data_IF_859858594489
#
_entry.id   IF_859858594489
#
_cell.length_a   1.000
_cell.length_b   1.000
_cell.length_c   1.000
_cell.angle_alpha   90.00
_cell.angle_beta   90.00
_cell.angle_gamma   90.00
#
_symmetry.space_group_name_H-M   'P 1'
#
loop_
_entity.id
_entity.type
_entity.pdbx_description
1 polymer ?
#
# COMPACT_ATOMS: atom_id res chain seq x y z
N UNK A 1 -16.49 -16.86 -15.91
CA UNK A 1 -15.56 -14.93 -15.66
C UNK A 1 -15.03 -15.19 -17.15
N UNK A 2 -14.72 -13.66 -17.81
CA UNK A 2 -14.01 -13.56 -18.90
C UNK A 2 -13.18 -12.65 -18.28
N UNK A 3 -11.80 -12.90 -18.96
CA UNK A 3 -10.62 -11.76 -18.88
C UNK A 3 -10.34 -11.87 -20.37
N UNK A 4 -10.23 -10.46 -21.08
CA UNK A 4 -9.41 -9.78 -22.16
C UNK A 4 -8.05 -10.29 -21.65
N UNK A 5 -7.49 -11.18 -23.14
CA UNK A 5 -6.28 -11.84 -22.92
C UNK A 5 -5.25 -10.51 -22.72
N UNK A 6 -4.65 -10.54 -21.53
CA UNK A 6 -3.63 -9.55 -20.95
C UNK A 6 -2.20 -9.32 -22.09
N UNK A 7 -2.00 -8.26 -22.12
CA UNK A 7 -0.33 -8.05 -22.47
C UNK A 7 0.61 -8.42 -21.53
N UNK A 8 1.89 -8.85 -21.82
CA UNK A 8 2.56 -8.70 -20.57
C UNK A 8 3.83 -7.78 -20.31
N UNK A 9 4.31 -7.76 -19.39
CA UNK A 9 4.89 -6.57 -19.33
C UNK A 9 6.27 -7.23 -17.91
N UNK A 10 7.11 -7.79 -18.53
CA UNK A 10 8.93 -8.03 -17.55
C UNK A 10 9.47 -6.77 -16.66
N UNK A 11 9.53 -6.91 -15.56
CA UNK A 11 10.34 -6.15 -14.59
C UNK A 11 10.94 -7.05 -14.30
N UNK A 12 12.69 -6.73 -14.67
CA UNK A 12 13.68 -7.96 -14.52
C UNK A 12 14.57 -6.67 -13.07
N UNK A 13 14.34 -7.41 -12.20
CA UNK A 13 15.45 -7.06 -11.21
C UNK A 13 16.31 -7.52 -10.46
N UNK A 14 17.27 -6.86 -10.61
CA UNK A 14 18.66 -7.23 -10.40
C UNK A 14 19.44 -6.70 -9.33
N UNK A 15 20.47 -6.96 -8.94
CA UNK A 15 21.62 -6.89 -7.53
C UNK A 15 20.08 -6.92 -6.11
N UNK A 16 20.62 -6.01 -4.89
CA UNK A 16 19.99 -6.30 -3.84
C UNK A 16 19.50 -4.98 -3.17
N UNK A 17 18.33 -4.91 -2.70
CA UNK A 17 18.03 -3.65 -1.35
C UNK A 17 18.75 -3.76 -0.66
N UNK A 18 19.16 -2.16 -0.39
CA UNK A 18 20.28 -2.16 0.67
C UNK A 18 19.88 -0.87 1.42
N UNK A 19 20.66 -0.78 2.96
CA UNK A 19 20.51 0.52 3.73
C UNK A 19 18.66 0.67 4.03
N UNK A 20 18.56 1.92 3.52
CA UNK A 20 17.11 2.47 3.67
C UNK A 20 16.03 1.82 2.35
N UNK A 21 16.54 1.19 1.34
CA UNK A 21 15.67 1.01 0.35
C UNK A 21 14.87 -0.38 0.96
N UNK A 22 13.58 -0.49 0.06
CA UNK A 22 12.23 -1.58 0.51
C UNK A 22 11.60 -1.80 -0.56
N UNK A 23 11.22 -2.77 -0.72
CA UNK A 23 10.23 -3.67 -1.19
C UNK A 23 9.20 -2.20 -1.98
N UNK A 24 8.89 -1.91 -1.32
CA UNK A 24 8.21 -0.32 -1.64
C UNK A 24 8.26 0.45 -2.74
N UNK A 25 9.90 0.72 -2.35
CA UNK A 25 10.42 1.27 -3.55
C UNK A 25 10.32 0.70 -5.16
N UNK A 26 10.51 -0.32 -4.71
CA UNK A 26 10.49 -0.56 -6.81
C UNK A 26 9.29 -0.68 -6.84
N UNK A 27 8.05 -0.47 -6.02
CA UNK A 27 7.31 -0.54 -7.01
C UNK A 27 6.62 1.28 -7.34
N UNK A 28 7.24 2.08 -6.55
CA UNK A 28 7.09 3.49 -6.42
C UNK A 28 8.13 3.81 -8.22
N UNK A 29 9.51 3.91 -8.06
CA UNK A 29 9.69 3.73 -9.37
C UNK A 29 9.51 3.26 -10.62
N UNK A 30 8.85 1.60 -10.80
CA UNK A 30 8.05 1.26 -11.37
C UNK A 30 7.07 1.68 -11.77
N UNK A 31 6.13 2.44 -11.20
CA UNK A 31 4.87 3.91 -11.04
C UNK A 31 5.58 4.89 -12.12
N UNK A 32 6.48 5.27 -11.58
CA UNK A 32 6.88 6.70 -11.99
C UNK A 32 7.65 6.28 -13.95
N UNK A 33 8.37 5.19 -13.58
CA UNK A 33 8.59 4.65 -15.18
C UNK A 33 7.39 4.82 -16.46
N UNK A 34 6.24 4.06 -15.19
CA UNK A 34 5.00 3.29 -16.16
C UNK A 34 3.54 4.19 -16.24
N UNK A 35 3.84 4.93 -15.22
CA UNK A 35 2.69 5.99 -14.96
C UNK A 35 1.32 5.23 -14.64
N UNK A 36 0.52 6.12 -13.98
CA UNK A 36 -1.09 5.20 -14.06
C UNK A 36 -1.73 4.84 -15.16
N UNK A 37 -1.11 4.67 -16.20
CA UNK A 37 -1.43 4.22 -17.41
C UNK A 37 -0.76 3.09 -18.18
N UNK A 38 0.29 2.95 -17.43
CA UNK A 38 1.28 1.91 -18.89
C UNK A 38 0.94 0.76 -18.37
N UNK A 39 0.31 0.44 -17.30
CA UNK A 39 0.31 -1.35 -16.79
C UNK A 39 -1.32 -1.63 -17.63
N UNK A 40 -2.13 -0.87 -18.06
CA UNK A 40 -3.45 -0.79 -18.83
C UNK A 40 -3.79 -1.93 -19.36
N UNK A 41 -4.35 -3.40 -18.90
CA UNK A 41 -4.69 -4.41 -20.05
C UNK A 41 -3.57 -5.37 -20.13
N UNK A 42 -2.07 -5.21 -19.15
CA UNK A 42 -1.27 -6.02 -19.07
C UNK A 42 -1.02 -6.81 -17.94
N UNK A 43 -0.79 -7.90 -17.48
CA UNK A 43 -0.26 -8.30 -16.34
C UNK A 43 1.45 -7.79 -16.38
N UNK A 44 1.69 -7.02 -14.75
CA UNK A 44 3.05 -7.29 -14.74
C UNK A 44 4.08 -8.38 -14.22
N UNK A 45 4.88 -9.02 -14.47
CA UNK A 45 5.53 -10.08 -14.05
C UNK A 45 6.66 -9.64 -13.89
N UNK A 46 7.18 -10.05 -12.32
CA UNK A 46 8.37 -9.64 -11.83
C UNK A 46 9.64 -10.54 -11.99
N UNK A 47 10.89 -10.61 -12.13
CA UNK A 47 11.64 -11.88 -12.51
C UNK A 47 13.06 -11.17 -12.08
N UNK A 48 14.17 -12.40 -12.44
CA UNK A 48 15.83 -12.17 -11.74
C UNK A 48 16.36 -12.03 -10.23
N UNK A 49 17.76 -12.25 -10.39
CA UNK A 49 18.03 -12.79 -9.30
C UNK A 49 17.68 -11.65 -7.97
N UNK A 50 17.37 -10.49 -8.13
CA UNK A 50 16.77 -9.23 -7.30
C UNK A 50 15.64 -9.94 -6.97
N UNK A 51 14.26 -10.55 -7.16
CA UNK A 51 13.25 -10.75 -7.35
C UNK A 51 13.23 -11.83 -6.61
N UNK A 52 14.34 -12.76 -6.82
CA UNK A 52 14.52 -14.07 -6.11
C UNK A 52 14.47 -13.63 -4.68
N UNK A 53 15.78 -12.73 -4.47
CA UNK A 53 16.09 -11.96 -2.84
C UNK A 53 15.00 -11.34 -2.21
N UNK A 54 13.86 -10.98 -2.81
CA UNK A 54 13.00 -10.31 -1.80
C UNK A 54 12.08 -11.23 -1.13
N UNK A 55 11.34 -10.67 -0.24
CA UNK A 55 10.49 -11.59 1.12
C UNK A 55 9.00 -11.52 0.34
N UNK A 56 8.66 -12.90 0.66
CA UNK A 56 7.27 -12.84 0.09
C UNK A 56 6.23 -11.82 0.53
N UNK A 57 6.70 -10.89 1.62
CA UNK A 57 5.39 -9.92 1.96
C UNK A 57 6.29 -8.42 0.80
N UNK A 58 7.26 -8.36 0.86
CA UNK A 58 7.72 -7.43 -0.23
C UNK A 58 7.44 -7.54 -1.73
N UNK A 59 7.62 -8.83 -2.12
CA UNK A 59 6.53 -9.49 -3.56
C UNK A 59 5.20 -8.96 -3.30
N UNK A 60 4.62 -9.32 -2.20
CA UNK A 60 3.14 -9.05 -1.97
C UNK A 60 3.08 -7.52 -2.06
N UNK A 61 3.98 -6.55 -1.40
CA UNK A 61 3.67 -5.33 -0.95
C UNK A 61 3.93 -4.40 -2.86
N UNK A 62 4.86 -4.98 -3.54
CA UNK A 62 5.36 -4.55 -5.28
C UNK A 62 3.94 -4.64 -6.14
N UNK A 63 3.29 -6.04 -5.88
CA UNK A 63 2.38 -6.76 -6.68
C UNK A 63 0.89 -5.90 -6.17
N UNK A 64 0.81 -5.41 -4.78
CA UNK A 64 -0.43 -4.62 -4.15
C UNK A 64 -0.35 -3.20 -5.01
N UNK A 65 0.58 -2.82 -5.14
CA UNK A 65 0.81 -0.80 -5.76
C UNK A 65 1.08 -1.22 -7.41
N UNK A 66 0.96 -2.79 -7.89
CA UNK A 66 0.61 -2.94 -9.34
C UNK A 66 -0.53 -2.28 -10.08
N UNK A 67 -1.71 -1.91 -8.99
CA UNK A 67 -3.27 -1.59 -9.63
C UNK A 67 -2.99 -0.33 -9.89
N UNK A 68 -1.96 0.52 -9.17
CA UNK A 68 -1.79 2.13 -9.42
C UNK A 68 -1.25 2.41 -10.97
N UNK A 69 -0.58 1.57 -11.34
CA UNK A 69 -0.27 1.57 -12.68
C UNK A 69 -1.43 1.14 -13.77
N UNK A 70 -2.78 0.84 -13.52
CA UNK A 70 -3.55 -0.10 -14.24
C UNK A 70 -3.39 -1.43 -14.64
N UNK A 71 -2.26 -1.92 -14.10
CA UNK A 71 -2.09 -3.52 -14.03
C UNK A 71 -3.19 -4.23 -14.05
N UNK A 72 -3.68 -5.03 -15.07
CA UNK A 72 -4.42 -6.32 -15.15
C UNK A 72 -4.66 -7.03 -13.31
N UNK A 73 -3.01 -7.59 -13.56
CA UNK A 73 -2.85 -8.04 -11.96
C UNK A 73 -1.16 -7.42 -11.83
N UNK A 74 0.11 -8.18 -11.10
CA UNK A 74 1.33 -8.23 -10.92
C UNK A 74 1.56 -9.86 -9.81
N UNK A 75 2.55 -10.30 -10.82
CA UNK A 75 3.46 -11.58 -10.30
C UNK A 75 4.38 -11.65 -9.94
N UNK A 76 4.66 -12.79 -8.97
CA UNK A 76 6.25 -12.89 -9.18
C UNK A 76 6.44 -14.55 -9.32
N UNK A 77 7.02 -15.40 -9.64
CA UNK A 77 7.29 -16.83 -9.46
C UNK A 77 7.56 -17.26 -8.34
N UNK A 78 6.95 -18.32 -8.56
CA UNK A 78 7.42 -19.19 -6.72
C UNK A 78 8.50 -19.18 -6.45
N UNK A 79 9.01 -19.29 -4.83
CA UNK A 79 10.38 -19.49 -4.23
C UNK A 79 10.37 -19.82 -3.05
N UNK A 80 12.12 -19.96 -2.60
CA UNK A 80 12.37 -20.03 -1.27
C UNK A 80 11.25 -19.07 -0.06
N UNK A 81 11.10 -17.77 -0.77
CA UNK A 81 10.71 -16.73 0.35
C UNK A 81 9.28 -16.81 0.43
N UNK A 82 8.36 -17.50 -0.84
CA UNK A 82 7.00 -17.92 -0.54
C UNK A 82 7.04 -19.29 0.09
N UNK A 83 7.66 -20.47 0.16
CA UNK A 83 7.91 -21.36 0.63
C UNK A 83 7.86 -21.15 2.40
N UNK A 84 9.00 -20.19 2.92
CA UNK A 84 9.33 -19.90 3.94
C UNK A 84 8.14 -19.18 4.41
N UNK A 85 6.79 -18.42 3.89
CA UNK A 85 5.64 -17.81 4.29
C UNK A 85 4.74 -18.66 4.63
N UNK A 86 4.44 -19.25 3.45
CA UNK A 86 3.76 -20.69 3.79
C UNK A 86 3.67 -21.29 4.96
N UNK A 87 4.75 -22.07 4.77
CA UNK A 87 4.89 -22.63 6.33
C UNK A 87 5.24 -21.87 7.83
N UNK A 88 5.55 -20.76 7.60
CA UNK A 88 5.80 -19.59 8.91
C UNK A 88 3.84 -19.27 9.59
N UNK A 89 3.06 -19.71 8.20
CA UNK A 89 1.23 -19.40 8.23
C UNK A 89 0.62 -20.43 8.49
N UNK A 90 1.44 -22.10 8.72
CA UNK A 90 0.91 -23.12 9.03
C UNK A 90 0.14 -23.74 7.57
N UNK A 91 0.81 -23.62 6.96
CA UNK A 91 0.80 -23.76 5.30
C UNK A 91 1.33 -24.47 4.62
N UNK A 92 2.06 -25.98 6.11
CA UNK A 92 2.99 -26.84 5.47
C UNK A 92 2.80 -27.78 3.92
N UNK A 93 1.70 -27.95 4.40
CA UNK A 93 0.75 -28.98 3.17
C UNK A 93 1.26 -28.33 2.25
N UNK A 94 0.60 -26.81 1.89
CA UNK A 94 0.34 -26.53 0.73
C UNK A 94 2.16 -25.96 0.16
N UNK A 95 2.89 -26.00 0.97
CA UNK A 95 4.16 -25.40 0.56
C UNK A 95 5.15 -27.11 0.63
N UNK A 96 4.57 -28.06 0.66
CA UNK A 96 4.65 -29.59 0.12
C UNK A 96 4.56 -29.80 -1.14
N UNK A 97 3.33 -29.40 -1.47
CA UNK A 97 3.06 -29.52 -2.95
C UNK A 97 3.21 -28.79 -3.86
N UNK A 98 3.22 -27.16 -3.35
CA UNK A 98 4.10 -26.55 -4.33
C UNK A 98 5.29 -27.07 -4.39
N UNK A 99 5.82 -27.37 -4.02
CA UNK A 99 7.72 -28.28 -4.01
C UNK A 99 7.68 -29.07 -5.23
N UNK A 100 7.16 -29.91 -5.11
CA UNK A 100 6.76 -31.05 -6.40
C UNK A 100 6.34 -30.58 -7.25
N UNK A 101 6.06 -29.05 -7.99
CA UNK A 101 5.82 -28.57 -8.84
C UNK A 101 6.12 -27.17 -9.31
N UNK A 102 7.24 -26.77 -8.42
CA UNK A 102 7.53 -25.15 -8.53
C UNK A 102 8.02 -24.88 -9.91
N UNK A 103 8.62 -26.18 -10.84
CA UNK A 103 9.55 -25.60 -11.91
C UNK A 103 7.76 -24.89 -12.77
N UNK A 104 6.74 -25.60 -12.30
CA UNK A 104 5.84 -24.86 -12.91
C UNK A 104 4.98 -23.78 -12.05
N UNK A 105 5.45 -23.82 -11.45
CA UNK A 105 4.48 -22.20 -10.55
C UNK A 105 5.91 -20.91 -10.52
N UNK A 106 6.60 -20.63 -11.89
CA UNK A 106 7.93 -19.95 -12.33
C UNK A 106 7.79 -19.35 -14.14
N UNK A 107 8.11 -18.40 -14.68
CA UNK A 107 8.15 -18.56 -16.05
C UNK A 107 9.37 -19.54 -16.19
N UNK A 108 9.42 -19.69 -17.47
CA UNK A 108 10.20 -20.97 -17.95
C UNK A 108 11.95 -20.30 -18.14
N UNK A 109 13.06 -21.05 -17.74
CA UNK A 109 14.50 -20.36 -17.81
C UNK A 109 15.06 -19.55 -19.22
N UNK A 110 14.11 -20.34 -20.47
CA UNK A 110 14.26 -19.47 -22.12
C UNK A 110 13.50 -18.45 -21.44
N UNK A 111 12.49 -18.24 -21.12
CA UNK A 111 11.54 -16.53 -20.94
C UNK A 111 12.52 -16.08 -20.10
N UNK A 112 13.22 -16.01 -18.92
CA UNK A 112 13.85 -15.13 -18.81
C UNK A 112 15.10 -14.98 -19.00
N UNK A 113 15.96 -16.21 -19.93
CA UNK A 113 17.24 -15.80 -20.34
C UNK A 113 17.16 -14.54 -22.11
N UNK A 114 15.69 -14.48 -22.34
CA UNK A 114 15.76 -13.74 -23.66
C UNK A 114 14.30 -13.30 -23.47
N UNK A 115 13.66 -12.10 -22.78
CA UNK A 115 12.60 -11.76 -22.25
C UNK A 115 12.05 -10.83 -23.30
N UNK A 116 12.95 -10.13 -23.87
CA UNK A 116 12.40 -9.40 -25.06
C UNK A 116 11.48 -10.04 -26.09
N UNK A 117 11.73 -11.59 -26.45
CA UNK A 117 11.39 -12.62 -26.92
C UNK A 117 9.51 -12.83 -26.65
N UNK A 118 9.51 -12.60 -25.11
CA UNK A 118 8.12 -13.12 -24.40
C UNK A 118 7.63 -11.83 -23.76
N UNK A 119 8.17 -11.20 -23.23
CA UNK A 119 7.15 -9.68 -23.38
C UNK A 119 7.25 -9.34 -24.24
N UNK A 120 5.53 -8.16 -23.99
CA UNK A 120 5.32 -7.18 -24.68
C UNK A 120 6.53 -5.63 -24.28
N UNK A 121 6.76 -5.90 -23.29
CA UNK A 121 7.78 -4.81 -22.66
C UNK A 121 8.79 -5.49 -21.55
N UNK A 122 9.70 -4.66 -21.71
CA UNK A 122 10.66 -5.25 -20.66
C UNK A 122 11.74 -3.68 -20.18
N UNK A 123 11.76 -4.09 -18.50
CA UNK A 123 12.22 -3.16 -17.79
C UNK A 123 12.98 -3.57 -16.66
N UNK A 124 14.52 -2.51 -17.23
CA UNK A 124 15.43 -3.41 -15.49
C UNK A 124 14.98 -2.46 -14.64
N UNK A 125 15.49 -2.65 -13.12
CA UNK A 125 15.50 -2.01 -11.98
C UNK A 125 16.93 -2.32 -11.32
N UNK A 126 17.97 -1.63 -11.02
CA UNK A 126 19.29 -2.36 -10.43
C UNK A 126 18.97 -1.96 -9.02
N UNK A 127 18.57 -2.78 -8.08
CA UNK A 127 18.08 -2.56 -6.84
C UNK A 127 19.66 -2.06 -5.99
N UNK A 128 21.41 -2.17 -6.28
CA UNK A 128 21.84 -1.77 -5.83
C UNK A 128 22.18 -0.18 -5.64
N UNK A 129 21.49 0.01 -6.61
CA UNK A 129 21.24 1.82 -6.99
C UNK A 129 20.20 2.21 -6.83
N UNK A 130 18.91 1.43 -6.64
CA UNK A 130 17.76 2.17 -6.16
C UNK A 130 17.62 2.55 -4.50
N UNK A 131 17.98 3.72 -4.46
CA UNK A 131 17.34 4.89 -3.24
C UNK A 131 16.02 4.87 -2.42
N UNK A 132 15.50 5.39 -1.42
CA UNK A 132 14.13 5.58 -1.09
C UNK A 132 13.04 6.50 -2.25
N UNK A 133 11.74 5.73 -2.19
CA UNK A 133 11.07 6.69 -2.96
C UNK A 133 10.00 7.26 -2.15
N UNK A 134 9.70 8.74 -2.58
CA UNK A 134 8.26 9.12 -1.77
C UNK A 134 7.59 10.03 -3.04
N UNK A 135 6.42 9.17 -3.58
CA UNK A 135 5.50 9.61 -4.36
C UNK A 135 3.98 10.49 -4.11
N UNK A 136 3.79 11.23 -4.88
CA UNK A 136 2.87 12.50 -4.59
C UNK A 136 3.32 13.40 -5.18
N UNK A 137 1.59 15.07 -4.77
CA UNK A 137 0.99 14.67 -4.00
C UNK A 137 -0.39 14.41 -4.11
N UNK A 138 -0.37 14.11 -5.52
CA UNK A 138 -2.42 13.73 -6.22
C UNK A 138 -2.17 12.63 -6.95
N UNK A 139 -1.06 11.94 -6.81
CA UNK A 139 -0.91 10.96 -8.04
C UNK A 139 0.12 9.89 -7.76
N UNK A 140 0.30 8.29 -7.52
CA UNK A 140 1.24 8.05 -7.33
C UNK A 140 2.36 7.39 -8.23
N UNK A 141 2.48 7.71 -9.66
CA UNK A 141 3.08 7.79 -10.12
C UNK A 141 3.73 9.26 -10.25
N UNK A 142 4.11 10.23 -9.83
CA UNK A 142 4.55 11.20 -9.71
C UNK A 142 5.66 10.75 -8.65
N UNK A 143 6.87 10.04 -9.46
CA UNK A 143 7.69 9.83 -8.74
C UNK A 143 9.04 10.77 -8.05
N UNK A 144 9.45 10.75 -6.76
CA UNK A 144 10.48 11.82 -5.88
C UNK A 144 11.34 11.03 -5.59
N UNK A 145 12.67 10.44 -5.86
CA UNK A 145 13.42 9.93 -4.83
C UNK A 145 14.13 10.98 -3.68
N UNK A 146 14.28 10.29 -2.65
CA UNK A 146 14.39 11.00 -1.50
C UNK A 146 15.66 11.96 -1.69
N UNK A 147 16.42 11.76 -2.10
CA UNK A 147 17.43 13.32 -2.20
C UNK A 147 16.81 14.01 -2.61
N UNK A 148 16.16 14.39 -3.37
CA UNK A 148 15.30 15.26 -5.02
C UNK A 148 14.30 15.96 -4.07
N UNK A 149 13.80 15.10 -2.98
CA UNK A 149 12.32 15.64 -2.41
C UNK A 149 12.23 17.16 -1.67
N UNK A 150 13.49 17.38 -1.01
CA UNK A 150 13.20 18.69 -0.61
C UNK A 150 13.49 19.93 -1.69
N UNK A 151 13.83 19.35 -2.40
CA UNK A 151 14.19 20.64 -4.25
C UNK A 151 13.21 20.68 -4.89
N UNK A 152 12.20 19.66 -4.91
CA UNK A 152 10.80 19.06 -5.79
C UNK A 152 9.56 20.12 -4.91
N UNK A 153 9.75 19.67 -3.86
CA UNK A 153 8.78 20.07 -2.44
C UNK A 153 9.01 22.25 -2.63
N UNK A 154 9.84 22.35 -2.62
CA UNK A 154 10.40 23.82 -2.73
C UNK A 154 9.99 24.68 -4.08
N UNK A 155 10.35 23.85 -5.08
CA UNK A 155 9.84 24.07 -6.55
C UNK A 155 8.97 24.57 -6.51
N UNK A 156 7.93 23.60 -6.33
CA UNK A 156 6.52 22.79 -6.61
C UNK A 156 5.44 23.37 -5.57
N UNK A 157 6.10 24.12 -4.51
CA UNK A 157 5.74 24.90 -3.10
C UNK A 157 4.59 24.26 -2.58
N UNK A 158 5.29 22.91 -1.97
CA UNK A 158 4.23 21.99 -1.14
C UNK A 158 4.44 22.17 -0.27
N UNK A 159 4.02 21.68 1.09
CA UNK A 159 4.11 22.31 2.75
C UNK A 159 5.16 20.99 2.86
N UNK A 160 6.18 21.91 3.93
CA UNK A 160 7.42 20.68 4.24
C UNK A 160 6.94 20.38 5.64
N UNK A 161 6.63 20.82 6.16
CA UNK A 161 6.42 20.47 7.50
C UNK A 161 4.96 19.31 7.23
N UNK A 162 5.18 18.18 7.52
CA UNK A 162 4.40 17.02 7.81
C UNK A 162 3.91 17.35 8.92
N UNK A 163 2.18 16.96 8.98
CA UNK A 163 0.90 16.92 9.88
C UNK A 163 0.92 15.17 10.85
N UNK A 164 0.74 14.31 9.65
CA UNK A 164 0.77 13.22 9.89
C UNK A 164 1.61 12.05 9.23
N UNK A 165 2.37 11.11 10.15
CA UNK A 165 2.74 9.93 9.37
C UNK A 165 2.01 9.12 9.59
N UNK A 166 1.81 8.04 8.90
CA UNK A 166 0.60 6.93 8.69
C UNK A 166 1.22 5.34 8.20
N UNK A 167 1.80 4.65 9.13
CA UNK A 167 1.95 3.28 8.58
C UNK A 167 1.00 2.02 8.61
N UNK A 168 1.17 1.26 7.35
CA UNK A 168 0.17 -0.09 7.60
C UNK A 168 -0.77 -0.24 6.61
N UNK A 169 -2.22 -0.56 6.32
CA UNK A 169 -3.15 -0.58 5.53
C UNK A 169 -2.45 -2.00 4.90
N UNK A 170 -3.37 -2.03 3.51
CA UNK A 170 -3.45 -3.79 3.10
C UNK A 170 -1.87 -3.47 2.15
N UNK A 171 -1.07 -2.49 1.89
CA UNK A 171 0.09 -2.72 1.28
C UNK A 171 1.64 -2.74 2.17
N UNK A 172 1.38 -2.15 2.97
CA UNK A 172 2.70 -2.29 4.11
C UNK A 172 2.50 -2.41 5.24
N UNK A 173 1.74 -3.70 6.02
CA UNK A 173 1.83 -3.89 7.25
C UNK A 173 1.71 -5.07 7.63
N UNK A 174 2.76 -5.66 6.82
CA UNK A 174 3.54 -7.21 7.64
C UNK A 174 4.53 -7.02 8.95
N UNK A 175 4.79 -8.14 9.14
CA UNK A 175 5.71 -8.31 10.30
C UNK A 175 6.56 -7.58 10.26
N UNK A 176 7.42 -7.93 8.92
CA UNK A 176 8.75 -7.00 8.38
C UNK A 176 8.14 -5.65 8.43
N UNK A 177 7.31 -5.29 7.50
CA UNK A 177 7.37 -3.70 7.43
C UNK A 177 7.06 -2.95 8.72
N UNK A 178 6.26 -3.73 9.78
CA UNK A 178 6.17 -3.02 11.63
C UNK A 178 7.55 -3.43 11.88
N UNK A 179 8.15 -4.58 11.81
CA UNK A 179 9.70 -4.18 11.99
C UNK A 179 10.10 -3.28 11.73
N UNK A 180 10.62 -3.37 10.66
CA UNK A 180 11.74 -2.34 10.08
C UNK A 180 11.29 -0.89 10.52
N UNK A 181 10.05 -0.46 10.81
CA UNK A 181 9.11 0.92 11.00
C UNK A 181 9.71 1.02 12.48
N UNK A 182 9.83 -0.19 13.69
CA UNK A 182 9.80 -0.19 15.14
C UNK A 182 11.38 0.03 15.08
N UNK A 183 12.09 -0.69 13.88
CA UNK A 183 13.87 -0.07 14.21
C UNK A 183 13.77 1.29 14.41
N UNK A 184 13.35 1.82 13.56
CA UNK A 184 13.91 3.43 13.42
C UNK A 184 13.03 4.21 14.77
N UNK A 185 11.91 3.67 15.06
CA UNK A 185 11.30 4.14 16.09
C UNK A 185 12.22 3.91 17.51
N UNK A 186 12.55 2.72 17.79
CA UNK A 186 13.60 2.34 18.78
C UNK A 186 14.69 3.45 18.71
N UNK A 187 15.34 3.43 17.31
CA UNK A 187 16.51 4.47 17.16
C UNK A 187 16.14 5.88 17.88
N UNK A 188 14.90 6.56 17.74
CA UNK A 188 14.58 7.76 18.14
C UNK A 188 14.43 7.65 19.82
N UNK A 189 13.87 6.72 20.45
CA UNK A 189 13.80 6.69 21.70
C UNK A 189 15.23 6.56 22.31
N UNK A 190 16.20 6.27 21.85
CA UNK A 190 17.43 5.42 22.16
C UNK A 190 18.27 7.27 22.11
N UNK A 191 17.82 7.42 20.85
CA UNK A 191 19.22 8.85 20.71
C UNK A 191 18.46 9.91 21.21
N UNK A 192 16.83 10.06 22.01
CA UNK A 192 16.40 11.19 22.69
C UNK A 192 15.95 11.80 21.57
N UNK A 193 15.24 11.30 21.00
CA UNK A 193 14.30 12.23 19.50
C UNK A 193 12.89 11.67 19.56
N UNK A 194 12.07 12.82 19.48
CA UNK A 194 10.64 12.64 19.85
C UNK A 194 10.11 13.05 18.44
N UNK A 195 8.79 12.51 18.29
CA UNK A 195 7.55 13.15 16.87
C UNK A 195 7.27 14.41 16.64
N UNK A 196 7.76 14.77 15.37
CA UNK A 196 7.36 15.87 15.39
C UNK A 196 6.15 16.30 14.69
N UNK A 197 5.69 15.13 13.96
CA UNK A 197 4.23 14.62 13.55
C UNK A 197 3.58 14.08 14.39
N UNK A 198 2.13 14.38 14.24
CA UNK A 198 1.35 12.95 14.68
C UNK A 198 1.62 11.45 13.71
N UNK A 199 1.75 10.32 14.70
CA UNK A 199 2.14 9.16 14.21
C UNK A 199 0.98 8.11 13.95
N UNK A 200 0.75 7.52 13.12
CA UNK A 200 -0.50 6.25 13.14
C UNK A 200 0.32 4.99 12.66
N UNK A 201 -0.22 3.82 12.74
CA UNK A 201 -0.19 2.78 13.01
C UNK A 201 -1.01 1.83 12.50
N UNK A 202 -1.38 1.66 11.21
CA UNK A 202 -3.03 0.44 11.09
C UNK A 202 -2.19 -0.96 10.63
N UNK A 203 -1.91 -2.32 11.62
CA UNK A 203 -1.44 -3.03 11.48
C UNK A 203 -2.90 -3.93 10.51
N UNK A 204 -2.24 -4.96 9.59
CA UNK A 204 -2.99 -5.41 8.40
C UNK A 204 -4.06 -6.41 8.61
N UNK A 205 -3.82 -6.71 9.75
CA UNK A 205 -4.64 -7.87 10.29
C UNK A 205 -4.80 -7.96 11.88
N UNK A 206 -5.56 -8.85 12.38
CA UNK A 206 -5.49 -9.36 13.91
C UNK A 206 -4.31 -9.77 14.10
N UNK A 207 -4.10 -11.10 13.79
CA UNK A 207 -2.95 -11.77 13.62
C UNK A 207 -1.48 -11.23 14.05
N UNK A 208 -1.53 -10.32 12.83
CA UNK A 208 0.26 -9.11 12.70
C UNK A 208 -0.10 -8.12 14.04
N UNK A 209 -1.02 -7.36 14.43
CA UNK A 209 -1.72 -6.99 15.31
C UNK A 209 -0.60 -7.58 16.81
N UNK A 210 -1.69 -8.90 16.60
CA UNK A 210 -1.26 -9.63 18.45
C UNK A 210 -0.06 -9.87 18.37
N UNK A 211 0.70 -10.46 16.98
CA UNK A 211 2.05 -10.71 16.99
C UNK A 211 3.00 -9.83 17.47
N UNK A 212 2.95 -8.22 16.69
CA UNK A 212 3.67 -7.54 16.81
C UNK A 212 3.50 -6.53 18.05
N UNK A 213 2.69 -7.08 18.85
CA UNK A 213 2.04 -6.53 20.02
C UNK A 213 2.77 -7.17 21.26
N UNK A 214 3.09 -9.19 20.60
CA UNK A 214 3.52 -9.61 21.67
C UNK A 214 5.36 -9.42 21.84
N UNK A 215 5.60 -9.24 20.06
CA UNK A 215 6.96 -8.78 19.94
C UNK A 215 7.46 -7.70 19.85
N UNK A 216 6.75 -6.78 21.07
CA UNK A 216 6.74 -5.48 21.87
C UNK A 216 7.32 -3.86 20.39
N UNK A 217 7.05 -4.24 19.09
CA UNK A 217 6.37 -3.42 18.12
C UNK A 217 5.66 -2.15 18.40
N UNK A 218 4.05 -2.49 18.41
CA UNK A 218 3.28 -1.65 19.24
C UNK A 218 3.97 -0.86 20.43
N UNK A 219 4.57 -1.08 21.16
CA UNK A 219 5.22 -0.61 22.30
C UNK A 219 6.02 0.40 22.39
N UNK A 220 6.42 0.10 21.32
CA UNK A 220 7.85 0.98 20.58
C UNK A 220 7.39 2.00 20.16
N UNK A 221 6.23 1.91 19.15
CA UNK A 221 5.33 3.08 18.81
C UNK A 221 4.62 4.22 19.32
N UNK A 222 3.85 3.13 20.21
CA UNK A 222 3.46 4.10 21.84
C UNK A 222 4.42 4.64 22.71
N UNK A 223 5.54 4.55 22.43
CA UNK A 223 6.50 5.05 23.83
C UNK A 223 7.30 6.55 22.47
N UNK A 224 6.67 7.04 21.40
CA UNK A 224 6.75 7.96 20.44
C UNK A 224 5.06 8.31 20.61
N UNK A 225 4.37 8.28 21.34
CA UNK A 225 3.15 8.88 21.43
C UNK A 225 2.53 8.31 19.82
N UNK A 226 2.92 7.02 19.16
CA UNK A 226 1.99 6.91 18.41
C UNK A 226 0.69 6.54 18.13
N UNK A 227 -0.73 6.59 18.08
CA UNK A 227 -1.55 6.25 17.53
C UNK A 227 -1.91 4.47 17.29
N UNK A 228 -1.82 3.89 17.54
CA UNK A 228 -2.51 2.13 17.06
C UNK A 228 -3.57 2.25 16.66
N UNK A 229 -4.01 2.52 15.67
CA UNK A 229 -5.30 2.58 14.47
C UNK A 229 -5.92 0.51 14.92
N UNK A 230 -7.59 0.65 14.81
CA UNK A 230 -8.17 -0.42 14.53
C UNK A 230 -7.06 -1.49 13.02
N UNK A 231 -7.11 -2.39 13.01
CA UNK A 231 -7.20 -3.35 11.94
C UNK A 231 -8.08 -3.44 10.74
N UNK A 232 -7.75 -2.63 10.23
CA UNK A 232 -8.92 -2.19 8.64
C UNK A 232 -8.27 -0.95 7.91
N UNK A 233 -8.54 -0.39 6.74
CA UNK A 233 -8.38 0.17 5.80
C UNK A 233 -8.08 1.48 6.48
N UNK A 234 -9.25 2.01 7.46
CA UNK A 234 -9.03 3.11 8.29
C UNK A 234 -8.97 4.47 6.92
N UNK A 235 -7.70 5.10 7.07
CA UNK A 235 -7.27 6.23 6.39
C UNK A 235 -7.50 6.10 5.22
N UNK A 236 -6.60 4.90 4.35
CA UNK A 236 -6.43 4.53 2.99
C UNK A 236 -7.55 4.95 2.25
N UNK A 237 -9.12 4.57 2.88
CA UNK A 237 -9.98 4.98 2.10
C UNK A 237 -10.85 6.46 2.76
N UNK A 238 -10.49 6.87 3.73
CA UNK A 238 -10.80 7.67 3.50
C UNK A 238 -12.27 7.76 4.92
N UNK A 239 -11.68 6.87 5.53
CA UNK A 239 -12.51 5.75 6.77
C UNK A 239 -11.89 6.62 8.14
N UNK A 240 -11.42 8.24 8.24
CA UNK A 240 -10.81 9.11 9.34
C UNK A 240 -11.43 10.40 9.70
N UNK A 241 -11.42 10.47 10.85
CA UNK A 241 -12.57 11.43 11.27
C UNK A 241 -11.30 12.26 12.02
N UNK A 242 -10.46 12.94 10.91
CA UNK A 242 -9.14 13.84 11.49
C UNK A 242 -9.58 15.65 11.66
N UNK A 243 -9.68 15.68 12.87
CA UNK A 243 -10.00 17.19 13.67
C UNK A 243 -9.05 17.88 12.47
N UNK A 244 -10.09 19.14 12.18
CA UNK A 244 -9.55 19.76 11.30
C UNK A 244 -9.58 20.07 10.11
N UNK A 245 -9.61 18.69 9.03
CA UNK A 245 -9.62 18.58 7.98
C UNK A 245 -10.63 19.40 7.62
N UNK A 246 -12.09 19.41 7.83
CA UNK A 246 -13.45 20.18 7.57
C UNK A 246 -13.23 22.22 7.37
N UNK A 247 -11.60 22.22 7.55
CA UNK A 247 -11.49 23.71 7.34
C UNK A 247 -10.99 23.53 5.70
N UNK A 248 -10.73 22.40 5.12
CA UNK A 248 -9.63 22.29 3.97
C UNK A 248 -8.45 23.30 3.96
N UNK A 249 -7.37 23.47 4.80
CA UNK A 249 -6.29 23.81 5.48
C UNK A 249 -5.25 22.97 4.58
N UNK A 250 -4.43 23.70 3.56
CA UNK A 250 -3.24 22.94 3.06
C UNK A 250 -1.84 22.17 3.83
N UNK A 251 -2.34 21.48 3.89
CA UNK A 251 -1.47 20.58 4.80
C UNK A 251 -0.61 19.49 3.80
N UNK A 252 0.41 18.97 4.83
CA UNK A 252 1.23 17.64 4.41
C UNK A 252 0.51 16.44 4.72
N UNK A 253 0.85 15.01 4.42
CA UNK A 253 0.47 14.31 5.05
C UNK A 253 1.47 12.81 4.00
N UNK A 254 2.17 12.38 5.11
CA UNK A 254 3.02 10.78 4.30
C UNK A 254 2.72 9.46 4.86
N UNK A 255 2.31 8.38 4.16
CA UNK A 255 1.89 7.36 4.70
C UNK A 255 2.37 5.93 3.96
N UNK A 256 2.28 5.28 4.34
CA UNK A 256 2.70 3.75 3.66
C UNK A 256 1.80 3.04 2.76
N UNK A 257 0.22 3.91 2.48
CA UNK A 257 -0.36 3.23 1.69
C UNK A 257 -0.18 3.10 0.44
N UNK A 258 -1.00 3.05 -0.60
CA UNK A 258 -1.07 3.11 -2.44
C UNK A 258 -1.77 3.85 -2.89
N UNK A 259 -2.43 4.48 -2.72
CA UNK A 259 -3.06 5.95 -3.24
C UNK A 259 -3.26 7.23 -2.79
N UNK A 260 -2.73 8.17 -2.92
CA UNK A 260 -2.66 9.45 -2.99
C UNK A 260 -3.62 10.49 -3.44
N UNK A 261 -4.63 10.24 -4.44
CA UNK A 261 -5.47 11.05 -4.89
C UNK A 261 -6.01 11.79 -4.33
N UNK A 262 -6.59 13.44 -4.23
CA UNK A 262 -7.19 15.00 -3.82
C UNK A 262 -8.39 13.83 -2.99
N UNK A 263 -8.35 14.39 -1.58
CA UNK A 263 -9.55 14.01 -0.61
C UNK A 263 -9.37 12.61 -0.39
N UNK A 264 -8.49 11.76 -0.95
CA UNK A 264 -8.90 10.16 -0.61
C UNK A 264 -8.69 10.37 1.07
N UNK A 265 -7.93 10.53 1.89
CA UNK A 265 -7.27 10.26 3.12
C UNK A 265 -8.30 11.20 3.92
N UNK A 266 -8.75 11.85 3.56
CA UNK A 266 -9.85 12.81 4.88
C UNK A 266 -10.59 13.71 4.25
N UNK A 267 -11.25 13.48 3.07
CA UNK A 267 -11.89 14.24 2.71
C UNK A 267 -11.39 15.65 2.06
N UNK A 268 -10.22 16.56 2.61
CA UNK A 268 -9.43 17.66 2.01
C UNK A 268 -9.19 17.91 0.77
N UNK A 269 -9.71 18.13 -0.22
CA UNK A 269 -8.52 18.48 -1.57
C UNK A 269 -7.19 19.04 -1.68
N UNK A 270 -7.14 19.89 -0.05
CA UNK A 270 -5.48 20.79 0.26
C UNK A 270 -4.60 19.77 0.71
N UNK A 271 -4.97 18.50 1.40
CA UNK A 271 -4.29 17.30 1.84
C UNK A 271 -3.07 16.64 0.85
N UNK A 272 -1.68 16.98 0.91
CA UNK A 272 -0.77 17.19 0.05
C UNK A 272 -0.08 15.81 0.43
N UNK A 273 -0.34 14.63 -0.23
CA UNK A 273 -0.60 12.88 0.36
C UNK A 273 0.73 12.64 -0.20
N UNK A 274 2.00 11.70 0.25
CA UNK A 274 2.92 11.35 -0.46
C UNK A 274 2.77 10.05 -0.14
N UNK A 275 2.98 8.74 -0.46
CA UNK A 275 3.36 7.11 -0.58
C UNK A 275 5.05 6.74 -0.80
N UNK A 276 5.19 6.54 0.72
CA UNK A 276 6.83 5.80 0.88
C UNK A 276 6.36 4.36 1.58
N UNK A 277 7.83 4.03 1.69
CA UNK A 277 7.76 2.52 2.67
C UNK A 277 7.53 3.23 3.94
N UNK A 278 7.23 2.38 4.81
CA UNK A 278 7.11 2.19 6.28
C UNK A 278 8.12 3.29 7.36
N UNK A 279 9.27 2.44 7.03
CA UNK A 279 10.52 3.06 7.62
C UNK A 279 10.42 4.62 7.95
N UNK A 280 10.24 4.90 6.01
CA UNK A 280 10.25 6.13 5.33
C UNK A 280 9.59 6.98 6.45
N UNK A 281 8.29 6.50 6.53
CA UNK A 281 7.04 7.80 7.25
C UNK A 281 7.69 7.35 8.27
N UNK A 282 8.17 6.29 9.36
CA UNK A 282 9.16 6.61 10.41
C UNK A 282 9.79 8.23 10.62
N UNK A 283 10.82 7.83 9.89
CA UNK A 283 11.51 8.83 9.64
C UNK A 283 11.31 9.74 9.41
N UNK A 284 10.09 10.44 8.88
CA UNK A 284 9.46 11.65 8.23
C UNK A 284 8.31 12.34 9.49
N UNK A 285 8.13 11.29 10.06
CA UNK A 285 7.24 11.42 11.56
C UNK A 285 8.11 12.09 12.57
N UNK A 286 9.07 11.27 12.69
CA UNK A 286 10.45 11.97 13.44
C UNK A 286 10.43 12.89 13.00
N UNK A 287 11.01 13.55 11.62
CA UNK A 287 11.82 14.59 11.56
C UNK A 287 10.83 15.63 11.28
N UNK A 288 9.52 15.67 11.02
CA UNK A 288 8.76 16.37 11.38
C UNK A 288 8.20 17.17 9.51
N UNK A 289 9.55 16.94 9.01
CA UNK A 289 9.49 17.26 7.11
C UNK A 289 9.88 16.25 6.18
N UNK A 290 8.95 16.70 5.76
CA UNK A 290 9.38 16.24 3.96
C UNK A 290 9.83 15.91 3.32
N UNK A 291 10.82 17.49 3.47
CA UNK A 291 12.28 17.43 2.68
C UNK A 291 13.71 17.03 3.51
N UNK A 292 13.31 15.82 5.02
CA UNK A 292 14.69 15.39 5.30
C UNK A 292 14.93 13.86 4.71
N UNK A 293 15.90 13.80 4.33
CA UNK A 293 16.59 12.99 3.77
C UNK A 293 17.68 12.22 5.21
N UNK A 294 16.90 10.77 5.33
CA UNK A 294 17.68 10.27 6.32
C UNK A 294 18.98 9.57 5.92
N UNK A 295 19.18 9.85 4.53
CA UNK A 295 20.85 9.02 3.74
C UNK A 295 22.05 10.06 4.04
N UNK A 296 21.81 11.21 4.61
CA UNK A 296 22.25 12.44 4.44
C UNK A 296 22.33 13.22 5.97
N UNK A 297 21.09 13.14 6.35
CA UNK A 297 20.50 14.59 7.22
C UNK A 297 21.01 14.04 8.75
N UNK A 298 21.04 14.58 9.42
CA UNK A 298 20.82 14.81 10.93
C UNK A 298 19.55 15.38 11.69
N UNK A 299 19.25 14.86 12.74
CA UNK A 299 18.11 15.63 13.44
C UNK A 299 19.05 15.70 15.19
N UNK A 300 18.23 16.48 15.60
CA UNK A 300 18.50 17.61 16.77
C UNK A 300 17.76 16.81 17.80
N UNK A 301 18.22 15.56 18.91
CA UNK A 301 17.48 15.46 19.99
C UNK A 301 17.21 16.41 20.69
N UNK A 302 16.68 15.73 22.47
CA UNK A 302 16.68 16.38 23.94
C UNK A 302 17.50 17.15 24.43
N UNK A 303 18.65 16.80 24.11
CA UNK A 303 20.48 17.57 24.53
C UNK A 303 20.77 18.15 23.85
N UNK A 304 20.09 18.84 22.36
CA UNK A 304 20.46 19.54 21.43
C UNK A 304 22.00 19.23 20.20
N UNK A 305 22.09 18.08 20.70
CA UNK A 305 23.04 17.24 20.09
C UNK A 305 22.63 16.48 18.70
N UNK A 306 23.14 16.60 17.44
CA UNK A 306 23.30 16.37 16.02
C UNK A 306 23.42 14.40 16.25
N UNK A 307 22.09 14.06 15.67
CA UNK A 307 22.49 12.69 15.76
C UNK A 307 21.33 12.34 14.47
N UNK A 308 22.57 10.52 14.09
CA UNK A 308 21.70 10.41 12.56
C UNK A 308 21.10 9.17 12.78
N UNK A 309 19.84 9.16 12.02
CA UNK A 309 19.20 7.77 12.42
C UNK A 309 19.64 6.49 10.89
N UNK A 310 20.16 5.55 11.50
CA UNK A 310 20.56 4.26 10.92
C UNK A 310 19.58 3.38 10.09
N UNK A 311 20.61 3.12 8.95
CA UNK A 311 19.28 2.29 8.18
C UNK A 311 18.42 1.27 9.27
N UNK A 312 16.75 1.07 8.50
CA UNK A 312 16.28 0.32 9.37
C UNK A 312 16.95 -1.54 9.40
N UNK A 313 16.47 -1.95 10.48
CA UNK A 313 16.57 -3.44 10.51
C UNK A 313 15.21 -4.44 10.62
N UNK A 314 15.13 -5.31 10.77
CA UNK A 314 13.92 -6.00 11.13
C UNK A 314 13.84 -7.39 10.19
N UNK A 315 13.08 -8.28 10.84
CA UNK A 315 12.90 -9.60 10.69
C UNK A 315 11.68 -9.95 9.79
N UNK A 316 12.31 -10.49 8.59
CA UNK A 316 10.89 -11.29 7.59
C UNK A 316 10.13 -11.89 8.00
N UNK A 317 10.25 -12.36 9.11
CA UNK A 317 9.06 -13.34 9.89
C UNK A 317 8.85 -13.32 11.28
N UNK A 318 7.85 -13.77 12.25
CA UNK A 318 8.53 -13.70 13.44
C UNK A 318 9.24 -14.50 13.99
N UNK A 319 9.94 -14.84 14.50
CA UNK A 319 11.16 -15.73 14.76
C UNK A 319 10.66 -17.17 16.24
N UNK A 320 9.38 -16.55 16.55
CA UNK A 320 8.52 -17.29 17.83
C UNK A 320 7.57 -17.98 17.17
N UNK A 321 6.98 -17.75 15.82
CA UNK A 321 5.80 -18.36 15.07
C UNK A 321 4.58 -17.15 14.92
N UNK A 322 3.84 -16.68 14.55
CA UNK A 322 2.74 -15.88 13.98
C UNK A 322 1.99 -16.34 15.64
N UNK A 323 1.18 -15.61 16.36
CA UNK A 323 0.15 -15.55 16.81
C UNK A 323 -0.71 -14.67 16.90
N UNK A 324 -2.29 -15.36 17.18
CA UNK A 324 -3.74 -14.57 17.56
C UNK A 324 -4.64 -15.49 18.44
N UNK A 325 -4.92 -14.72 19.71
CA UNK A 325 -5.93 -15.38 20.26
C UNK A 325 -7.12 -15.65 19.41
N UNK A 326 -8.24 -14.45 18.94
CA UNK A 326 -9.23 -14.70 17.92
C UNK A 326 -8.71 -13.78 17.14
N UNK A 327 -8.86 -14.52 15.63
CA UNK A 327 -8.69 -14.11 14.31
C UNK A 327 -9.92 -13.57 13.65
N UNK A 328 -11.34 -13.56 14.52
CA UNK A 328 -12.64 -13.05 14.02
C UNK A 328 -13.37 -13.60 12.95
N UNK A 329 -12.43 -14.60 12.83
CA UNK A 329 -13.38 -16.07 11.59
C UNK A 329 -14.40 -16.72 12.33
N UNK A 330 -15.71 -16.35 11.34
CA UNK A 330 -17.03 -17.40 11.66
C UNK A 330 -17.43 -18.37 10.78
N UNK A 331 -17.06 -19.48 10.80
CA UNK A 331 -18.04 -20.64 9.82
C UNK A 331 -18.76 -20.31 9.52
N UNK A 332 -19.13 -20.92 8.22
CA UNK A 332 -20.76 -20.72 7.90
C UNK A 332 -21.26 -21.77 8.54
N UNK A 333 -22.47 -22.14 8.76
CA UNK A 333 -23.61 -23.27 9.54
C UNK A 333 -22.94 -24.16 8.75
N UNK A 334 -22.75 -25.43 9.37
CA UNK A 334 -22.69 -26.85 8.79
C UNK A 334 -23.94 -27.21 7.55
N UNK A 335 -25.19 -26.69 7.86
CA UNK A 335 -26.39 -27.20 7.83
C UNK A 335 -26.81 -25.53 7.39
N UNK A 336 -27.47 -24.90 6.85
CA UNK A 336 -27.69 -23.55 6.05
C UNK A 336 -28.89 -23.66 6.24
N UNK A 337 -29.93 -24.69 5.90
CA UNK A 337 -31.22 -25.01 5.19
C UNK A 337 -32.43 -23.97 6.43
N UNK A 338 -32.34 -23.94 7.36
CA UNK A 338 -32.86 -22.53 8.50
C UNK A 338 -32.35 -21.13 8.28
N UNK A 339 -31.08 -21.10 7.48
CA UNK A 339 -30.65 -19.63 7.66
C UNK A 339 -31.44 -18.90 6.90
N UNK A 340 -32.10 -17.87 7.28
CA UNK A 340 -32.79 -16.60 7.14
C UNK A 340 -31.85 -15.74 6.58
N UNK A 341 -31.83 -15.19 5.09
CA UNK A 341 -31.28 -13.26 4.95
C UNK A 341 -32.51 -12.68 4.68
N UNK A 342 -32.50 -11.91 5.48
CA UNK A 342 -33.78 -11.06 5.82
C UNK A 342 -32.94 -9.59 5.14
N UNK A 343 -33.73 -8.72 4.35
CA UNK A 343 -33.07 -6.93 3.91
C UNK A 343 -34.61 -6.15 4.49
N UNK A 344 -34.29 -5.72 5.73
CA UNK A 344 -36.31 -4.79 5.88
C UNK A 344 -36.34 -3.51 4.58
N UNK A 345 -37.53 -3.66 4.46
CA UNK A 345 -37.91 -3.02 3.24
C UNK A 345 -38.02 -1.38 3.85
N UNK A 346 -37.66 -1.28 4.95
CA UNK A 346 -37.17 0.36 5.45
C UNK A 346 -35.53 0.67 5.85
N UNK A 347 -34.88 -0.51 5.28
CA UNK A 347 -33.23 -0.22 6.00
C UNK A 347 -33.24 0.82 4.84
N UNK A 348 -32.41 1.93 5.63
CA UNK A 348 -31.19 3.17 4.52
C UNK A 348 -30.23 2.72 4.49
N UNK A 349 -29.53 1.14 4.61
CA UNK A 349 -28.19 0.49 4.72
C UNK A 349 -28.21 -0.51 3.48
N UNK A 350 -28.99 -1.19 3.18
CA UNK A 350 -29.16 -2.38 2.58
C UNK A 350 -30.82 -2.55 1.50
N UNK A 351 -30.60 -2.45 0.48
CA UNK A 351 -31.86 -2.33 -0.71
C UNK A 351 -31.48 -3.68 -1.38
N UNK A 352 -32.69 -4.40 -1.57
CA UNK A 352 -32.93 -5.26 -2.61
C UNK A 352 -32.72 -4.62 -4.07
N UNK A 353 -31.98 -5.29 -5.40
CA UNK A 353 -32.11 -4.41 -6.25
C UNK A 353 -33.07 -5.15 -7.05
N UNK A 354 -33.74 -4.31 -7.77
CA UNK A 354 -34.80 -4.30 -9.17
C UNK A 354 -34.14 -4.35 -10.06
N UNK A 355 -34.18 -5.20 -11.04
CA UNK A 355 -34.00 -5.71 -12.26
C UNK A 355 -33.80 -4.14 -13.43
N UNK A 356 -32.71 -3.74 -13.72
CA UNK A 356 -33.12 -2.58 -14.54
C UNK A 356 -33.70 -3.07 -16.20
N UNK A 357 -34.65 -1.98 -16.68
CA UNK A 357 -34.99 -2.23 -18.06
C UNK A 357 -33.99 -2.99 -18.97
N UNK A 358 -34.68 -3.82 -19.50
CA UNK A 358 -34.33 -4.76 -20.98
C UNK A 358 -33.87 -3.24 -22.04
N UNK A 359 -33.05 -3.55 -22.65
CA UNK A 359 -32.62 -2.81 -23.84
C UNK A 359 -33.94 -2.85 -25.34
N UNK A 360 -34.65 -1.91 -25.55
CA UNK A 360 -35.47 -1.99 -26.01
C UNK A 360 -35.45 -2.18 -27.75
N UNK A 361 -34.42 -2.00 -28.44
CA UNK A 361 -33.85 -2.69 -29.31
C UNK A 361 -33.69 -1.31 -30.44
N UNK A 362 -34.17 -0.37 -29.77
CA UNK A 362 -33.79 0.96 -30.76
C UNK A 362 -32.67 1.63 -30.70
N UNK A 363 -32.33 2.79 -31.69
CA UNK A 363 -31.17 3.45 -31.38
C UNK A 363 -31.50 4.64 -30.11
N UNK A 364 -30.81 4.94 -29.80
CA UNK A 364 -30.83 5.94 -28.47
C UNK A 364 -30.19 7.04 -29.75
N UNK A 365 -31.39 8.23 -29.09
CA UNK A 365 -31.71 9.52 -30.02
C UNK A 365 -31.68 10.76 -29.12
N UNK A 366 -31.33 11.47 -29.27
CA UNK A 366 -31.45 13.41 -28.73
C UNK A 366 -30.84 12.89 -27.26
N UNK A 367 -29.75 12.01 -26.88
CA UNK A 367 -29.52 11.87 -25.50
C UNK A 367 -28.97 13.33 -24.99
N UNK A 368 -29.24 13.98 -23.96
CA UNK A 368 -28.82 15.20 -23.27
C UNK A 368 -27.59 15.08 -22.62
N UNK A 369 -26.46 15.57 -22.42
CA UNK A 369 -25.13 15.65 -22.13
C UNK A 369 -25.22 15.52 -20.78
N UNK A 370 -24.58 15.03 -19.52
CA UNK A 370 -25.30 15.32 -18.54
C UNK A 370 -23.43 15.78 -17.77
N UNK A 371 -22.84 15.25 -18.01
CA UNK A 371 -21.43 16.49 -18.20
C UNK A 371 -20.18 15.77 -19.17
N UNK A 372 -19.56 16.87 -19.23
CA UNK A 372 -18.17 16.97 -19.95
C UNK A 372 -17.10 16.43 -19.20
N UNK A 373 -16.57 15.70 -18.43
CA UNK A 373 -14.92 15.99 -17.51
C UNK A 373 -14.42 15.76 -18.44
N UNK A 374 -13.53 16.65 -17.51
CA UNK A 374 -11.68 16.99 -18.29
C UNK A 374 -10.82 16.69 -17.85
N UNK A 375 -9.76 15.86 -17.95
CA UNK A 375 -8.54 15.52 -17.21
C UNK A 375 -9.29 14.01 -16.43
N UNK A 376 -8.16 13.55 -15.63
CA UNK A 376 -8.55 12.70 -14.60
C UNK A 376 -9.17 12.54 -13.82
N UNK A 377 -10.73 11.33 -14.44
CA UNK A 377 -11.92 11.40 -13.63
C UNK A 377 -11.55 9.90 -12.98
N UNK A 378 -11.27 9.27 -12.22
CA UNK A 378 -11.22 8.21 -10.60
C UNK A 378 -12.48 7.65 -10.59
N UNK A 379 -12.81 6.37 -10.19
CA UNK A 379 -13.92 6.39 -9.72
C UNK A 379 -14.53 7.05 -8.25
N UNK A 380 -13.22 7.26 -7.53
CA UNK A 380 -13.67 8.22 -6.22
C UNK A 380 -14.30 9.39 -6.92
N UNK A 381 -13.71 9.58 -8.44
CA UNK A 381 -14.76 10.70 -8.69
C UNK A 381 -16.08 11.04 -9.37
N UNK A 382 -16.58 9.92 -9.67
CA UNK A 382 -18.33 8.67 -10.00
C UNK A 382 -18.62 8.60 -8.88
N UNK A 383 -18.20 7.69 -7.86
CA UNK A 383 -19.11 7.20 -6.55
C UNK A 383 -17.84 7.30 -5.26
N UNK A 384 -17.68 8.46 -4.72
CA UNK A 384 -17.05 8.62 -3.65
C UNK A 384 -16.69 7.61 -2.48
N UNK A 385 -15.98 7.49 -1.92
CA UNK A 385 -15.79 6.07 -0.57
C UNK A 385 -16.16 7.33 0.76
N UNK A 386 -15.21 7.20 1.89
CA UNK A 386 -15.81 7.54 2.73
C UNK A 386 -16.99 7.87 3.72
N UNK A 387 -17.62 8.45 4.06
CA UNK A 387 -18.75 8.80 4.29
C UNK A 387 -19.85 7.66 3.71
N UNK A 388 -19.86 7.77 2.79
CA UNK A 388 -20.73 7.29 1.11
C UNK A 388 -20.85 5.42 1.46
N UNK A 389 -19.54 5.48 2.04
CA UNK A 389 -19.49 3.70 2.36
C UNK A 389 -20.73 3.14 3.17
N UNK A 390 -21.59 3.89 4.34
CA UNK A 390 -22.53 3.56 4.85
C UNK A 390 -23.89 3.02 4.07
N UNK A 391 -23.49 3.57 2.67
CA UNK A 391 -24.81 3.38 1.60
C UNK A 391 -24.27 2.58 0.71
N UNK A 392 -23.50 1.64 0.94
CA UNK A 392 -22.91 0.31 -0.44
C UNK A 392 -23.76 -0.64 -0.58
N UNK A 393 -24.60 -0.81 0.30
CA UNK A 393 -25.67 -1.87 0.35
C UNK A 393 -26.77 -1.22 -0.42
N UNK A 394 -26.89 0.10 -0.99
CA UNK A 394 -28.50 0.45 -0.67
C UNK A 394 -28.04 1.42 -2.19
N UNK A 395 -28.55 1.27 -3.48
CA UNK A 395 -28.53 1.67 -4.55
C UNK A 395 -29.10 3.00 -4.77
N UNK A 396 -29.80 3.63 -4.37
CA UNK A 396 -30.68 5.08 -4.31
C UNK A 396 -30.20 5.85 -3.70
N UNK A 397 -29.40 5.60 -2.55
CA UNK A 397 -29.03 6.07 -1.38
C UNK A 397 -27.63 6.70 -2.10
N UNK A 398 -26.85 5.54 -2.63
CA UNK A 398 -25.28 5.76 -2.81
C UNK A 398 -25.03 6.34 -4.27
N UNK A 399 -26.11 6.54 -5.17
CA UNK A 399 -26.83 7.34 -6.39
C UNK A 399 -26.46 9.03 -6.56
N UNK A 400 -27.23 9.59 -4.92
CA UNK A 400 -26.70 10.53 -4.92
C UNK A 400 -25.36 11.74 -4.29
#
# INVERSE_FOLDING_TARGET
WELKFPKLIGVKLTGKLNGWTAAKDVILKVAGILTVKGGTGAIVEYFGDGAINLSCTGKGTICNMGAEIGATTSTFGYDESMERYLRSTGRDEVADEANKIAAYLTGDDEVYADPENYFDQVIEIDLDTLEPYLNGPFTPDLATPVSQMKVEAEKNGWPLKVEWGLIGSCTNSSYEDLSRAASIANQAIEKGLVTKSAFGINPGSEQVRYTANRDGFLKTFEDLDATIFTNACGPCIGMWDRTGAEKAEKNTIVHSFNRNFAKRADGNPNTFAFVASPEMVAAIAISGNLGFNPLTDTLTNDKGEQVKLDPPTGDELPTKGFAVEDAGFQAPAADGSAVQVLVSPTSHRLQLLDPFTPWEGTDLKGLKLLIKAKGKCTTDHISMAGPWLKFRGHLDNISN
#
